data_IF_209498559458
#
_entry.id   IF_209498559458
#
_cell.length_a   1.000
_cell.length_b   1.000
_cell.length_c   1.000
_cell.angle_alpha   90.00
_cell.angle_beta   90.00
_cell.angle_gamma   90.00
#
_symmetry.space_group_name_H-M   'P 1'
#
loop_
_entity.id
_entity.type
_entity.pdbx_description
1 polymer ?
#
# COMPACT_ATOMS: atom_id res chain seq x y z
N UNK A 1 18.95 9.61 -2.69
CA UNK A 1 20.81 9.37 -2.97
C UNK A 1 21.13 8.34 -3.01
N UNK A 2 20.57 7.30 -2.05
CA UNK A 2 21.48 6.15 -1.73
C UNK A 2 20.83 5.47 -3.29
N UNK A 3 19.81 5.18 -3.46
CA UNK A 3 18.91 4.44 -4.22
C UNK A 3 19.90 4.59 -5.88
N UNK A 4 20.07 5.80 -5.87
CA UNK A 4 20.81 6.43 -7.42
C UNK A 4 22.21 5.94 -7.33
N UNK A 5 23.05 5.93 -6.30
CA UNK A 5 24.44 5.05 -6.27
C UNK A 5 24.30 3.68 -6.16
N UNK A 6 23.27 2.78 -5.99
CA UNK A 6 23.40 1.85 -5.81
C UNK A 6 22.62 1.53 -7.65
N UNK A 7 22.26 2.32 -8.16
CA UNK A 7 21.71 1.78 -10.13
C UNK A 7 23.15 2.54 -10.40
N UNK A 8 23.77 3.30 -10.21
CA UNK A 8 24.88 3.73 -10.91
C UNK A 8 26.24 2.61 -10.67
N UNK A 9 25.97 1.71 -9.21
CA UNK A 9 26.79 0.67 -9.44
C UNK A 9 26.41 -0.45 -10.69
N UNK A 10 25.50 -0.68 -10.84
CA UNK A 10 25.20 -1.53 -11.87
C UNK A 10 25.64 -1.10 -13.25
N UNK A 11 25.53 0.52 -13.88
CA UNK A 11 26.22 0.85 -14.99
C UNK A 11 27.29 0.79 -14.72
N UNK A 12 28.55 1.03 -13.37
CA UNK A 12 29.62 1.62 -13.69
C UNK A 12 30.61 0.44 -13.16
N UNK A 13 29.92 -0.89 -12.95
CA UNK A 13 30.63 -2.20 -12.81
C UNK A 13 31.62 -2.72 -13.01
N UNK A 14 32.71 -2.46 -11.69
CA UNK A 14 33.94 -2.47 -11.97
C UNK A 14 35.03 -1.30 -12.34
N UNK A 15 34.49 -0.48 -11.82
CA UNK A 15 34.56 0.89 -11.88
C UNK A 15 34.62 1.27 -10.04
N UNK A 16 35.66 2.65 -9.79
CA UNK A 16 35.46 2.64 -8.39
C UNK A 16 34.62 4.46 -9.45
N UNK A 17 34.42 5.05 -8.70
CA UNK A 17 33.13 6.34 -9.18
C UNK A 17 32.71 6.99 -8.07
N UNK A 18 32.72 8.73 -8.33
CA UNK A 18 31.74 9.20 -7.14
C UNK A 18 30.21 9.69 -7.97
N UNK A 19 29.82 10.20 -7.52
CA UNK A 19 28.47 11.01 -7.47
C UNK A 19 28.03 12.21 -6.56
N UNK A 20 28.13 13.18 -7.42
CA UNK A 20 28.08 14.24 -6.69
C UNK A 20 27.70 15.53 -7.48
N UNK A 21 26.95 16.67 -6.73
CA UNK A 21 26.12 17.41 -7.43
C UNK A 21 25.07 17.76 -8.82
N UNK A 22 25.22 16.28 -8.97
CA UNK A 22 24.45 15.95 -10.16
C UNK A 22 25.13 15.52 -11.48
N UNK A 23 26.31 15.17 -11.26
CA UNK A 23 27.31 14.72 -11.85
C UNK A 23 27.96 13.29 -11.44
N UNK A 24 28.44 12.23 -12.14
CA UNK A 24 28.84 11.29 -11.81
C UNK A 24 30.34 11.21 -12.18
N UNK A 25 31.45 10.87 -12.10
CA UNK A 25 33.17 10.71 -12.11
C UNK A 25 33.96 9.96 -11.93
N UNK A 26 34.09 9.04 -12.97
CA UNK A 26 35.23 7.86 -12.83
C UNK A 26 36.54 8.07 -12.53
N UNK A 27 36.31 7.45 -10.94
CA UNK A 27 37.95 7.72 -10.03
C UNK A 27 38.75 6.70 -10.85
N UNK A 28 38.64 5.30 -10.92
CA UNK A 28 39.61 4.07 -11.11
C UNK A 28 38.90 3.29 -11.88
N UNK A 29 39.70 2.54 -12.91
CA UNK A 29 38.78 1.38 -14.39
C UNK A 29 38.84 1.83 -15.33
N UNK A 30 39.15 1.31 -16.33
CA UNK A 30 38.37 1.21 -18.08
C UNK A 30 37.30 1.22 -18.27
N UNK A 31 36.68 1.61 -18.15
CA UNK A 31 35.20 1.87 -18.76
C UNK A 31 34.85 3.66 -18.73
N UNK A 32 33.69 3.56 -19.95
CA UNK A 32 33.67 4.84 -20.09
C UNK A 32 31.90 5.33 -19.09
N UNK A 33 32.14 6.68 -18.99
CA UNK A 33 31.17 7.24 -18.06
C UNK A 33 29.79 6.89 -18.70
N UNK A 34 28.96 6.54 -17.81
CA UNK A 34 27.45 6.48 -18.51
C UNK A 34 26.94 8.04 -18.80
N UNK A 35 26.46 7.96 -20.04
CA UNK A 35 26.17 9.27 -20.75
C UNK A 35 25.03 9.80 -19.85
N UNK A 36 24.79 11.09 -20.02
CA UNK A 36 23.53 12.03 -19.09
C UNK A 36 22.44 11.00 -19.45
N UNK A 37 22.55 10.64 -20.88
CA UNK A 37 20.97 10.25 -21.04
C UNK A 37 20.47 9.23 -20.50
N UNK A 38 21.65 7.84 -20.12
CA UNK A 38 22.11 7.04 -19.44
C UNK A 38 21.09 7.24 -17.83
N UNK A 39 22.01 8.50 -17.09
CA UNK A 39 22.13 8.84 -15.62
C UNK A 39 20.41 9.23 -15.72
N UNK A 40 19.81 10.19 -16.62
CA UNK A 40 18.45 10.91 -16.85
C UNK A 40 17.72 9.85 -16.84
N UNK A 41 17.48 8.40 -18.07
CA UNK A 41 16.54 7.49 -17.72
C UNK A 41 16.93 6.54 -16.49
N UNK A 42 17.93 6.13 -15.74
CA UNK A 42 17.58 5.39 -14.35
C UNK A 42 17.58 6.69 -13.40
N UNK A 43 17.36 7.92 -13.67
CA UNK A 43 16.55 8.04 -12.31
C UNK A 43 14.93 8.61 -12.91
N UNK A 44 14.87 8.26 -13.93
CA UNK A 44 13.40 8.59 -14.08
C UNK A 44 13.13 7.00 -13.77
N UNK A 45 13.56 5.97 -14.13
CA UNK A 45 13.31 4.48 -13.71
C UNK A 45 13.01 4.22 -12.23
N UNK A 46 14.02 4.87 -11.68
CA UNK A 46 14.15 4.71 -9.81
C UNK A 46 12.76 5.77 -9.52
N UNK A 47 11.96 6.75 -9.85
CA UNK A 47 11.31 7.81 -9.86
C UNK A 47 10.09 6.96 -10.13
N UNK A 48 9.69 6.37 -11.13
CA UNK A 48 8.70 5.55 -11.60
C UNK A 48 8.44 4.32 -10.21
N UNK A 49 9.57 4.05 -10.09
CA UNK A 49 9.34 2.69 -8.83
C UNK A 49 9.29 3.37 -7.71
N UNK A 50 9.59 4.35 -7.04
CA UNK A 50 9.34 5.20 -6.29
C UNK A 50 7.60 5.24 -5.98
N UNK A 51 7.05 5.42 -7.00
CA UNK A 51 5.70 5.86 -7.12
C UNK A 51 4.87 5.04 -6.91
N UNK A 52 5.26 3.45 -7.75
CA UNK A 52 4.91 2.64 -7.73
C UNK A 52 4.95 2.28 -6.45
N UNK A 53 5.86 2.12 -5.57
CA UNK A 53 6.26 2.15 -4.22
C UNK A 53 5.33 2.75 -3.35
N UNK A 54 5.26 3.41 -3.46
CA UNK A 54 4.47 4.09 -2.39
C UNK A 54 2.81 4.64 -2.65
N UNK A 55 2.21 4.20 -4.04
CA UNK A 55 0.92 3.75 -4.20
C UNK A 55 0.90 2.08 -3.67
N UNK A 56 1.22 1.53 -3.58
CA UNK A 56 1.23 0.02 -3.25
C UNK A 56 1.10 0.05 -1.50
N UNK A 57 2.09 0.85 -1.03
CA UNK A 57 1.94 1.37 0.41
C UNK A 57 1.07 2.07 1.05
N UNK A 58 -0.01 3.18 -0.04
CA UNK A 58 -1.01 3.69 -0.03
C UNK A 58 -1.94 2.75 0.25
N UNK A 59 -2.33 1.84 -0.51
CA UNK A 59 -3.22 0.81 -1.22
C UNK A 59 -3.58 0.45 0.63
N UNK A 60 -2.39 -0.69 0.73
CA UNK A 60 -1.97 -1.33 2.07
C UNK A 60 -2.76 -0.72 3.10
N UNK A 61 -2.45 0.93 3.39
CA UNK A 61 -2.69 1.64 4.74
C UNK A 61 -4.30 1.82 4.36
N UNK A 62 -5.00 2.23 3.25
CA UNK A 62 -6.18 2.44 2.65
C UNK A 62 -7.26 1.28 3.20
N UNK A 63 -6.93 0.34 3.40
CA UNK A 63 -7.23 -1.16 3.25
C UNK A 63 -7.64 -1.07 5.40
N UNK A 64 -7.09 -0.79 5.77
CA UNK A 64 -6.73 -0.76 7.44
C UNK A 64 -7.76 0.47 7.48
N UNK A 65 -7.42 1.90 6.98
CA UNK A 65 -8.17 2.64 7.43
C UNK A 65 -9.80 2.58 6.97
N UNK A 66 -10.32 2.34 6.13
CA UNK A 66 -11.61 1.74 5.84
C UNK A 66 -12.15 1.22 6.63
N UNK A 67 -11.61 0.23 7.09
CA UNK A 67 -12.25 -1.06 8.32
C UNK A 67 -12.34 -0.31 9.96
N UNK A 68 -11.28 0.10 9.95
CA UNK A 68 -11.15 1.11 10.91
C UNK A 68 -11.79 2.00 11.45
N UNK A 69 -12.23 2.91 10.41
CA UNK A 69 -13.61 4.33 10.31
C UNK A 69 -14.60 3.36 10.40
N UNK A 70 -15.24 2.43 10.46
CA UNK A 70 -16.34 1.78 10.80
C UNK A 70 -16.32 1.24 12.27
N UNK A 71 -15.35 0.15 12.53
CA UNK A 71 -15.41 -0.32 14.06
C UNK A 71 -14.18 -0.20 14.14
N UNK A 72 -13.75 0.32 15.31
CA UNK A 72 -12.54 0.55 16.22
C UNK A 72 -12.13 -1.28 16.31
N UNK A 73 -10.49 -1.09 16.83
CA UNK A 73 -10.05 -2.50 17.27
C UNK A 73 -10.45 -2.59 18.08
N UNK A 74 -11.05 -1.92 19.54
CA UNK A 74 -11.59 -2.38 21.01
C UNK A 74 -13.15 -2.94 20.38
N UNK A 75 -13.54 -2.26 19.08
CA UNK A 75 -15.24 -2.70 18.91
C UNK A 75 -15.18 -3.79 18.37
N UNK A 76 -14.00 -3.93 17.48
CA UNK A 76 -14.19 -5.53 16.62
C UNK A 76 -13.87 -6.75 17.83
N UNK A 77 -12.74 -6.20 18.59
CA UNK A 77 -12.34 -7.24 19.58
C UNK A 77 -14.21 -7.75 20.89
N UNK A 78 -14.56 -6.66 20.69
CA UNK A 78 -15.82 -6.56 21.69
C UNK A 78 -16.82 -7.12 20.99
N UNK A 79 -16.97 -7.12 19.68
CA UNK A 79 -18.53 -7.58 18.64
C UNK A 79 -17.41 -9.07 18.89
N UNK A 80 -16.42 -9.35 18.65
CA UNK A 80 -15.66 -10.66 18.64
C UNK A 80 -16.52 -11.63 19.88
N UNK A 81 -16.01 -11.37 20.90
CA UNK A 81 -16.36 -11.30 22.35
C UNK A 81 -17.67 -11.92 22.56
N UNK A 82 -18.19 -11.02 21.92
CA UNK A 82 -19.98 -11.34 22.32
C UNK A 82 -20.45 -11.99 21.39
N UNK A 83 -20.04 -12.38 19.91
CA UNK A 83 -20.20 -13.13 18.94
C UNK A 83 -20.20 -14.43 19.47
N UNK A 84 -18.86 -15.06 20.06
CA UNK A 84 -18.30 -16.15 20.62
C UNK A 84 -18.80 -16.47 22.05
N UNK A 85 -19.34 -15.56 22.83
CA UNK A 85 -20.01 -15.74 23.94
C UNK A 85 -21.19 -15.56 23.80
N UNK A 86 -22.13 -16.22 22.53
CA UNK A 86 -23.90 -15.79 22.60
C UNK A 86 -24.53 -14.49 22.92
N UNK A 87 -23.68 -13.76 23.29
CA UNK A 87 -24.43 -12.06 23.64
C UNK A 87 -25.16 -11.56 22.65
N UNK A 88 -25.42 -12.09 20.90
CA UNK A 88 -25.49 -10.96 20.36
C UNK A 88 -26.76 -11.91 19.44
N UNK A 89 -28.09 -11.58 19.55
CA UNK A 89 -29.25 -11.49 19.39
C UNK A 89 -29.40 -12.13 18.02
N UNK A 90 -30.10 -12.89 17.50
CA UNK A 90 -30.33 -13.26 15.74
C UNK A 90 -29.86 -12.29 14.70
N UNK A 91 -30.89 -11.27 14.94
CA UNK A 91 -30.33 -9.81 13.81
C UNK A 91 -28.95 -9.30 13.96
N UNK A 92 -28.62 -9.43 15.16
CA UNK A 92 -27.06 -8.68 15.37
C UNK A 92 -26.14 -9.82 15.09
N UNK A 93 -26.66 -11.36 14.88
CA UNK A 93 -25.70 -12.16 14.61
C UNK A 93 -25.35 -12.04 12.79
N UNK A 94 -26.49 -11.68 12.42
CA UNK A 94 -26.75 -11.74 10.74
C UNK A 94 -26.19 -10.44 10.15
N UNK A 95 -26.12 -8.98 11.24
CA UNK A 95 -25.56 -8.00 11.25
C UNK A 95 -23.90 -8.10 10.95
N UNK A 96 -23.53 -9.33 11.93
CA UNK A 96 -21.58 -9.59 12.38
C UNK A 96 -21.49 -9.97 11.18
N UNK A 97 -22.49 -11.21 10.92
CA UNK A 97 -21.85 -11.59 9.47
C UNK A 97 -21.74 -11.06 8.30
N UNK A 98 -22.74 -10.07 8.08
CA UNK A 98 -22.47 -9.14 6.87
C UNK A 98 -21.25 -8.34 6.97
N UNK A 99 -20.84 -7.93 8.50
CA UNK A 99 -19.76 -7.05 8.78
C UNK A 99 -18.64 -7.98 7.63
N UNK A 100 -18.78 -8.89 8.29
CA UNK A 100 -17.32 -10.17 8.35
C UNK A 100 -17.02 -10.25 6.52
N UNK A 101 -18.18 -10.51 5.92
CA UNK A 101 -18.37 -10.35 4.36
C UNK A 101 -17.81 -9.22 3.73
N UNK A 102 -18.33 -7.62 4.39
CA UNK A 102 -17.66 -6.76 4.06
C UNK A 102 -16.45 -6.70 4.11
N UNK A 103 -15.97 -6.76 4.91
CA UNK A 103 -14.07 -6.96 5.30
C UNK A 103 -13.55 -7.67 4.77
N UNK A 104 -14.06 -9.01 4.46
CA UNK A 104 -13.18 -10.16 3.36
C UNK A 104 -13.34 -9.17 1.82
N UNK A 105 -14.65 -8.49 1.13
CA UNK A 105 -15.15 -7.71 0.21
C UNK A 105 -13.71 -6.66 -0.01
N UNK A 106 -13.32 -5.63 1.15
CA UNK A 106 -12.40 -4.47 1.29
C UNK A 106 -11.16 -4.98 1.14
N UNK A 107 -10.35 -6.55 1.64
CA UNK A 107 -9.39 -7.01 1.44
C UNK A 107 -9.00 -7.65 -0.28
N UNK A 108 -10.26 -7.74 -0.19
CA UNK A 108 -10.35 -8.61 -2.01
C UNK A 108 -10.42 -7.35 -3.00
N UNK A 109 -10.95 -6.21 -3.07
CA UNK A 109 -10.57 -5.14 -3.57
C UNK A 109 -9.36 -4.37 -3.45
N UNK A 110 -8.46 -4.15 -2.42
CA UNK A 110 -7.55 -4.03 -2.00
C UNK A 110 -6.54 -4.70 -2.67
N UNK A 111 -6.21 -5.88 -2.60
CA UNK A 111 -5.45 -6.70 -3.52
C UNK A 111 -5.87 -6.59 -5.21
N UNK A 112 -6.96 -6.30 -5.36
CA UNK A 112 -7.18 -5.93 -6.71
C UNK A 112 -6.73 -4.62 -7.54
N UNK A 113 -6.85 -3.72 -6.64
CA UNK A 113 -5.71 -2.11 -7.01
C UNK A 113 -4.44 -2.48 -6.21
N UNK A 114 -4.05 -3.34 -5.63
CA UNK A 114 -2.93 -3.54 -5.83
C UNK A 114 -1.98 -4.17 -7.05
N UNK A 115 -2.89 -5.01 -6.89
CA UNK A 115 -2.37 -6.32 -8.83
C UNK A 115 -2.35 -4.45 -9.59
N UNK A 116 -3.40 -3.76 -9.60
CA UNK A 116 -3.04 -2.31 -11.01
C UNK A 116 -2.76 -1.59 -10.62
N UNK A 117 -1.68 -1.39 -9.10
CA UNK A 117 -0.84 -0.19 -8.68
C UNK A 117 -2.12 1.27 -9.01
N UNK A 118 -3.39 1.20 -8.58
CA UNK A 118 -4.39 2.32 -9.16
C UNK A 118 -3.96 3.26 -8.08
N UNK A 119 -3.17 4.62 -8.99
CA UNK A 119 -2.82 5.53 -8.08
C UNK A 119 -4.45 6.34 -7.52
N UNK A 120 -5.46 5.80 -7.81
CA UNK A 120 -6.83 6.36 -7.57
C UNK A 120 -7.07 5.92 -6.56
N UNK A 121 -6.64 5.07 -5.70
CA UNK A 121 -7.16 3.85 -4.85
C UNK A 121 -8.01 4.77 -3.48
N UNK A 122 -7.66 5.89 -3.17
CA UNK A 122 -8.75 6.23 -2.44
C UNK A 122 -10.26 7.01 -2.49
N UNK A 123 -10.31 6.90 -3.77
CA UNK A 123 -12.11 6.93 -4.63
C UNK A 123 -12.75 6.12 -3.30
N UNK A 124 -13.86 6.79 -2.60
CA UNK A 124 -14.91 5.93 -2.35
C UNK A 124 -15.60 4.97 -3.40
N UNK A 125 -16.24 4.99 -4.51
CA UNK A 125 -16.72 3.91 -5.72
C UNK A 125 -16.06 2.94 -5.90
N UNK A 126 -14.40 2.95 -5.65
CA UNK A 126 -13.94 1.74 -6.24
C UNK A 126 -14.34 0.42 -5.01
N UNK A 127 -14.78 1.10 -3.60
CA UNK A 127 -14.63 0.15 -2.09
C UNK A 127 -16.39 -0.29 -2.51
N UNK A 128 -16.27 -1.37 -1.58
CA UNK A 128 -17.66 -1.85 -1.21
C UNK A 128 -18.35 -0.80 -0.19
N UNK A 129 -19.71 -0.98 -0.36
CA UNK A 129 -20.00 -0.37 0.86
C UNK A 129 -20.18 -1.03 1.81
N UNK A 130 -20.50 0.06 3.33
CA UNK A 130 -20.61 -1.32 4.77
C UNK A 130 -22.24 -1.55 4.83
N UNK A 131 -22.51 -2.28 4.97
CA UNK A 131 -24.14 -2.91 5.15
C UNK A 131 -24.48 -2.04 6.62
N UNK A 132 -25.42 -1.04 6.08
CA UNK A 132 -26.03 -0.80 7.39
C UNK A 132 -26.08 -1.33 8.44
N UNK A 133 -27.18 -2.28 7.92
CA UNK A 133 -27.13 -3.30 9.75
C UNK A 133 -25.70 -3.72 10.42
N UNK A 134 -24.42 -4.01 9.78
CA UNK A 134 -23.40 -3.74 10.18
C UNK A 134 -22.66 -2.70 10.82
N UNK A 135 -23.31 -1.38 9.75
CA UNK A 135 -22.38 -0.04 10.53
C UNK A 135 -23.26 0.15 11.75
N UNK A 136 -24.56 0.20 12.09
CA UNK A 136 -25.77 0.04 12.88
C UNK A 136 -24.97 -0.72 14.35
N UNK A 137 -24.44 -2.27 14.05
CA UNK A 137 -24.06 -2.89 15.10
C UNK A 137 -22.91 -2.43 15.79
N UNK A 138 -21.96 -2.16 14.81
CA UNK A 138 -20.52 -1.83 15.20
C UNK A 138 -20.54 -0.76 15.84
N UNK A 139 -21.65 0.60 15.75
CA UNK A 139 -21.61 1.50 16.45
C UNK A 139 -22.68 1.41 17.54
N UNK A 140 -23.14 0.75 18.58
CA UNK A 140 -23.37 -0.47 19.94
C UNK A 140 -22.22 -0.65 20.97
N UNK A 141 -21.24 -0.95 20.47
CA UNK A 141 -20.13 -1.76 20.68
C UNK A 141 -18.50 -1.00 20.64
#
# INVERSE_FOLDING_TARGET
MKYIVEALDELCAGAVWQYADGKLTILEGDIEPPTDKQIRAKEAEIAAAKEREAILAGIRTEVGRRINAHASLPTQINLSAAAGGGILNEEQMAAYKAGLVWIDQIRQTGKALLEAADPNYADDDKWPKVPEAAAKLAALF
#
